data_IF_057136267768
#
_entry.id   IF_057136267768
#
_cell.length_a   1.000
_cell.length_b   1.000
_cell.length_c   1.000
_cell.angle_alpha   90.00
_cell.angle_beta   90.00
_cell.angle_gamma   90.00
#
_symmetry.space_group_name_H-M   'P 1'
#
loop_
_entity.id
_entity.type
_entity.pdbx_description
1 polymer ?
#
# COMPACT_ATOMS: atom_id res chain seq x y z
N UNK A 1 5.01 -45.69 2.20
CA UNK A 1 5.63 -46.73 1.25
C UNK A 1 6.73 -46.13 0.50
N UNK A 2 6.01 -45.16 -0.66
CA UNK A 2 7.30 -44.36 -1.67
C UNK A 2 8.71 -43.84 -1.18
N UNK A 3 8.62 -43.32 0.13
CA UNK A 3 9.71 -42.50 0.72
C UNK A 3 10.49 -43.44 0.94
N UNK A 4 10.06 -44.77 1.81
CA UNK A 4 10.61 -45.11 2.47
C UNK A 4 11.12 -46.49 1.38
N UNK A 5 10.91 -46.93 0.07
CA UNK A 5 11.12 -47.67 -1.02
C UNK A 5 13.09 -47.88 -0.99
N UNK A 6 13.51 -47.29 -0.50
CA UNK A 6 14.96 -47.43 -0.59
C UNK A 6 15.75 -47.85 0.20
N UNK A 7 15.03 -48.34 1.70
CA UNK A 7 15.11 -49.10 3.14
C UNK A 7 14.76 -50.29 3.19
N UNK A 8 13.25 -50.44 2.32
CA UNK A 8 12.63 -51.26 2.68
C UNK A 8 11.86 -52.47 1.32
N UNK A 9 12.15 -53.68 1.22
CA UNK A 9 11.47 -53.98 -0.09
C UNK A 9 9.49 -53.98 -0.25
N UNK A 10 9.20 -53.57 -1.39
CA UNK A 10 7.68 -52.67 -1.65
C UNK A 10 6.60 -53.99 -0.67
N UNK A 11 6.97 -55.18 -1.30
CA UNK A 11 6.57 -56.87 -0.39
C UNK A 11 6.19 -56.71 0.61
N UNK A 12 7.52 -56.24 1.31
CA UNK A 12 7.42 -56.45 2.95
C UNK A 12 6.73 -55.13 3.60
N UNK A 13 6.74 -54.09 2.95
CA UNK A 13 6.22 -52.85 3.59
C UNK A 13 4.38 -52.79 3.35
N UNK A 14 4.05 -54.39 1.99
CA UNK A 14 2.66 -54.53 1.46
C UNK A 14 2.39 -55.23 2.68
N UNK A 15 2.87 -56.48 2.82
CA UNK A 15 2.44 -57.45 3.95
C UNK A 15 2.15 -56.88 5.56
N UNK A 16 2.95 -55.83 5.51
CA UNK A 16 2.84 -55.39 6.86
C UNK A 16 1.62 -54.47 7.08
N UNK A 17 1.50 -53.96 6.14
CA UNK A 17 0.13 -53.02 6.04
C UNK A 17 -1.00 -53.55 5.65
N UNK A 18 -0.79 -54.60 5.27
CA UNK A 18 -2.41 -55.51 4.82
C UNK A 18 -2.57 -54.86 3.35
N UNK A 19 -2.20 -54.26 2.34
CA UNK A 19 -2.30 -54.11 1.24
C UNK A 19 -1.40 -54.95 0.21
N UNK A 20 -2.57 -55.57 -1.02
CA UNK A 20 -1.67 -56.13 -2.20
C UNK A 20 -0.42 -55.45 -2.51
N UNK A 21 0.34 -56.04 -3.12
CA UNK A 21 1.30 -55.24 -4.17
C UNK A 21 0.78 -54.92 -5.55
N UNK A 22 0.08 -55.56 -6.13
CA UNK A 22 -1.08 -55.15 -6.95
C UNK A 22 -1.37 -53.93 -6.97
N UNK A 23 -2.08 -53.54 -5.88
CA UNK A 23 -3.06 -52.58 -5.23
C UNK A 23 -1.75 -51.60 -5.49
N UNK A 24 -1.10 -51.53 -4.74
CA UNK A 24 0.19 -50.65 -4.42
C UNK A 24 0.42 -50.02 -5.77
N UNK A 25 1.12 -50.72 -6.98
CA UNK A 25 1.50 -50.18 -8.10
C UNK A 25 0.45 -50.07 -8.57
N UNK A 26 -0.54 -50.18 -8.52
CA UNK A 26 -2.35 -49.24 -9.63
C UNK A 26 -2.06 -48.41 -9.12
N UNK A 27 -2.21 -48.41 -7.70
CA UNK A 27 -2.43 -46.66 -7.01
C UNK A 27 -1.31 -46.16 -7.91
N UNK A 28 -0.05 -46.21 -7.72
CA UNK A 28 1.32 -45.31 -8.01
C UNK A 28 0.97 -44.90 -9.58
N UNK A 29 0.34 -45.81 -10.21
CA UNK A 29 0.19 -45.61 -11.77
C UNK A 29 -0.81 -45.07 -12.17
N UNK A 30 -1.90 -44.61 -11.28
CA UNK A 30 -3.31 -44.09 -11.15
C UNK A 30 -3.25 -42.96 -11.56
N UNK A 31 -3.23 -42.32 -13.08
CA UNK A 31 -3.45 -40.83 -13.48
C UNK A 31 -3.94 -40.14 -12.44
N UNK A 32 -3.36 -38.37 -12.12
CA UNK A 32 -4.51 -37.91 -11.47
C UNK A 32 -5.93 -37.61 -11.92
N UNK A 33 -6.84 -37.84 -10.92
CA UNK A 33 -8.35 -37.71 -11.22
C UNK A 33 -8.66 -36.33 -11.86
N UNK A 34 -9.52 -35.95 -12.46
CA UNK A 34 -10.10 -35.00 -13.38
C UNK A 34 -9.95 -33.53 -12.58
N UNK A 35 -10.74 -33.59 -10.99
CA UNK A 35 -10.50 -32.83 -10.64
C UNK A 35 -8.91 -32.53 -9.58
N UNK A 36 -8.28 -33.15 -9.56
CA UNK A 36 -7.03 -32.82 -9.70
C UNK A 36 -6.23 -31.74 -10.42
N UNK A 37 -6.50 -32.44 -11.29
CA UNK A 37 -5.87 -31.51 -13.03
C UNK A 37 -6.20 -30.40 -12.95
N UNK A 38 -7.87 -30.62 -12.26
CA UNK A 38 -8.64 -28.76 -12.40
C UNK A 38 -8.08 -27.97 -11.57
N UNK A 39 -8.04 -28.40 -10.19
CA UNK A 39 -7.50 -28.03 -8.99
C UNK A 39 -6.20 -27.49 -9.37
N UNK A 40 -4.91 -27.85 -9.87
CA UNK A 40 -3.56 -27.49 -10.27
C UNK A 40 -3.70 -26.38 -10.98
N UNK A 41 -4.58 -26.41 -12.16
CA UNK A 41 -4.92 -25.67 -12.97
C UNK A 41 -5.10 -24.31 -12.66
N UNK A 42 -6.38 -24.66 -11.95
CA UNK A 42 -6.61 -23.25 -10.59
C UNK A 42 -5.87 -22.83 -9.89
N UNK A 43 -4.75 -23.55 -9.51
CA UNK A 43 -3.79 -23.25 -8.44
C UNK A 43 -2.90 -22.12 -9.05
N UNK A 44 -2.69 -22.44 -10.56
CA UNK A 44 -2.14 -21.72 -11.43
C UNK A 44 -2.17 -20.21 -11.62
N UNK A 45 -4.05 -20.12 -11.76
CA UNK A 45 -4.61 -18.63 -11.69
C UNK A 45 -4.52 -18.14 -10.55
N UNK A 46 -4.97 -19.11 -9.33
CA UNK A 46 -4.65 -18.33 -7.81
C UNK A 46 -3.41 -17.69 -7.43
N UNK A 47 -2.31 -17.97 -8.16
CA UNK A 47 -0.80 -17.77 -7.99
C UNK A 47 -0.85 -16.67 -8.47
N UNK A 48 -1.08 -16.56 -9.80
CA UNK A 48 -1.13 -15.63 -10.70
C UNK A 48 -1.72 -14.56 -10.22
N UNK A 49 -3.52 -14.82 -9.73
CA UNK A 49 -3.97 -13.48 -9.29
C UNK A 49 -3.45 -13.14 -7.87
N UNK A 50 -2.46 -13.63 -7.05
CA UNK A 50 -2.19 -13.50 -6.08
C UNK A 50 -1.12 -12.50 -6.09
N UNK A 51 0.03 -13.17 -7.20
CA UNK A 51 1.05 -12.27 -7.55
C UNK A 51 0.71 -10.74 -7.77
N UNK A 52 -0.39 -10.70 -8.70
CA UNK A 52 -0.52 -9.45 -9.01
C UNK A 52 -1.47 -8.50 -8.43
N UNK A 53 -1.69 -8.83 -7.26
CA UNK A 53 -2.05 -8.03 -5.93
C UNK A 53 -1.00 -8.02 -4.97
N UNK A 54 -0.08 -8.08 -5.13
CA UNK A 54 1.05 -7.91 -4.83
C UNK A 54 1.59 -8.56 -3.57
N UNK A 55 0.95 -9.69 -3.09
CA UNK A 55 0.50 -11.38 -2.75
C UNK A 55 0.08 -10.60 -1.21
N UNK A 56 -1.05 -9.57 -1.49
CA UNK A 56 -1.87 -9.00 -0.47
C UNK A 56 -3.16 -9.67 -0.23
N UNK A 57 -3.84 -10.39 -1.23
CA UNK A 57 -4.97 -10.58 -1.24
C UNK A 57 -5.28 -12.19 -0.51
N UNK A 58 -6.31 -11.79 0.36
CA UNK A 58 -7.13 -13.77 0.68
C UNK A 58 -8.16 -14.11 -0.01
N UNK A 59 -8.54 -15.16 0.16
CA UNK A 59 -9.70 -15.66 -0.51
C UNK A 59 -10.44 -14.86 -0.89
N UNK A 60 -11.63 -14.12 -0.32
CA UNK A 60 -11.98 -13.07 -0.90
C UNK A 60 -11.95 -11.79 -2.00
N UNK A 61 -10.76 -11.62 -2.11
CA UNK A 61 -10.75 -10.99 -3.56
C UNK A 61 -10.09 -11.39 -4.36
N UNK A 62 -9.26 -12.67 -4.22
CA UNK A 62 -9.26 -13.81 -5.25
C UNK A 62 -10.35 -14.23 -6.03
N UNK A 63 -11.20 -14.45 -5.33
CA UNK A 63 -12.81 -15.20 -5.57
C UNK A 63 -12.89 -14.04 -6.81
N UNK A 64 -13.14 -12.62 -6.70
CA UNK A 64 -13.77 -11.96 -7.40
C UNK A 64 -12.44 -11.32 -9.17
N UNK A 65 -11.31 -11.54 -8.28
CA UNK A 65 -9.97 -11.57 -9.65
C UNK A 65 -10.71 -12.74 -10.70
N UNK A 66 -10.26 -13.78 -10.05
CA UNK A 66 -10.96 -15.28 -10.81
C UNK A 66 -12.67 -14.92 -11.43
N UNK A 67 -13.34 -13.98 -10.56
CA UNK A 67 -14.63 -14.21 -11.71
C UNK A 67 -14.66 -13.22 -12.59
N UNK A 68 -13.96 -11.91 -12.62
CA UNK A 68 -13.41 -10.97 -13.79
C UNK A 68 -12.59 -11.66 -14.77
N UNK A 69 -12.17 -13.07 -14.81
CA UNK A 69 -11.05 -13.36 -15.35
C UNK A 69 -12.07 -15.01 -16.11
N UNK A 70 -13.26 -14.82 -16.05
CA UNK A 70 -14.29 -16.00 -16.48
C UNK A 70 -14.40 -16.89 -15.74
N UNK A 71 -13.32 -17.40 -14.40
CA UNK A 71 -13.66 -18.27 -13.76
C UNK A 71 -14.18 -18.39 -12.48
N UNK A 72 -15.59 -19.18 -12.62
CA UNK A 72 -16.22 -19.08 -11.38
C UNK A 72 -15.97 -20.39 -10.10
N UNK A 73 -15.66 -19.44 -9.26
CA UNK A 73 -15.18 -20.73 -8.19
C UNK A 73 -15.88 -20.24 -6.67
N UNK A 74 -15.84 -21.32 -5.89
CA UNK A 74 -16.76 -21.09 -4.50
C UNK A 74 -15.33 -20.34 -3.58
N UNK A 75 -15.57 -19.75 -2.61
CA UNK A 75 -14.18 -18.89 -1.77
C UNK A 75 -14.07 -20.43 -0.59
N UNK A 76 -14.44 -21.14 -0.83
CA UNK A 76 -14.18 -22.44 0.19
C UNK A 76 -13.07 -23.28 -0.30
N UNK A 77 -13.11 -23.35 -2.10
CA UNK A 77 -12.25 -24.01 -2.92
C UNK A 77 -10.77 -23.21 -3.06
N UNK A 78 -11.22 -21.85 -3.22
CA UNK A 78 -10.24 -20.62 -3.46
C UNK A 78 -9.31 -20.81 -1.79
N UNK A 79 -9.89 -20.48 -1.12
CA UNK A 79 -9.16 -20.64 0.45
C UNK A 79 -8.39 -21.98 0.82
N UNK A 80 -9.04 -23.56 0.48
CA UNK A 80 -8.47 -24.86 0.45
C UNK A 80 -6.69 -24.32 -0.21
N UNK A 81 -6.73 -24.42 -1.83
CA UNK A 81 -5.79 -24.42 -2.85
C UNK A 81 -5.11 -23.77 -1.87
N UNK A 82 -5.71 -21.99 -1.82
CA UNK A 82 -4.17 -21.12 -1.30
C UNK A 82 -3.28 -21.46 -0.27
N UNK A 83 -4.16 -22.49 0.74
CA UNK A 83 -3.56 -23.60 1.67
C UNK A 83 -2.69 -24.54 1.51
N UNK A 84 -2.58 -24.73 0.43
CA UNK A 84 -2.61 -25.99 -0.16
C UNK A 84 -0.87 -25.79 -0.90
N UNK A 85 -0.66 -24.48 -1.38
CA UNK A 85 -0.36 -24.01 -2.29
C UNK A 85 0.67 -22.99 -1.40
N UNK A 86 0.36 -22.89 0.02
CA UNK A 86 1.07 -22.08 0.59
C UNK A 86 0.68 -19.83 0.63
N UNK A 87 0.10 -20.19 0.01
CA UNK A 87 -0.75 -18.78 0.00
C UNK A 87 -1.11 -17.95 1.09
N UNK A 88 -1.15 -16.95 1.16
CA UNK A 88 -2.13 -16.30 2.83
C UNK A 88 -2.37 -14.75 2.10
N UNK A 89 -3.04 -14.49 2.25
CA UNK A 89 -3.35 -13.16 2.56
C UNK A 89 -3.34 -11.90 3.95
N UNK A 90 -3.08 -10.84 3.58
CA UNK A 90 -2.34 -10.21 4.20
C UNK A 90 -3.67 -9.55 5.31
N UNK A 91 -3.45 -9.66 6.77
CA UNK A 91 -4.65 -9.36 7.88
C UNK A 91 -3.35 -8.07 8.65
N UNK A 92 -5.10 -7.14 9.22
CA UNK A 92 -4.46 -5.95 9.95
C UNK A 92 -3.88 -6.56 11.42
N UNK A 93 -3.00 -6.71 11.91
CA UNK A 93 -2.88 -6.55 12.99
C UNK A 93 -3.34 -5.98 13.92
N UNK A 94 -3.78 -6.41 15.02
CA UNK A 94 -4.66 -5.47 16.27
C UNK A 94 -3.94 -4.68 16.90
N UNK A 95 -3.16 -3.01 16.66
CA UNK A 95 -2.54 -2.31 16.77
C UNK A 95 -3.28 -1.68 18.21
N UNK A 96 -1.80 -1.43 19.31
CA UNK A 96 -2.77 -0.43 20.48
C UNK A 96 -2.91 1.00 19.83
N UNK A 97 -3.94 1.75 20.72
CA UNK A 97 -4.75 3.32 20.21
C UNK A 97 -3.22 4.06 21.20
N UNK A 98 -2.95 4.85 20.31
CA UNK A 98 -2.27 5.80 21.64
C UNK A 98 -2.57 7.21 20.90
N UNK A 99 -3.40 8.28 21.69
CA UNK A 99 -4.15 9.39 21.14
C UNK A 99 -3.71 10.35 22.21
N UNK A 100 -2.73 11.11 22.43
CA UNK A 100 -2.54 12.90 23.39
C UNK A 100 -3.07 14.07 22.55
N UNK A 101 -4.02 13.98 23.99
CA UNK A 101 -4.79 15.38 23.64
C UNK A 101 -3.79 17.04 23.60
N UNK A 102 -3.94 17.81 22.73
CA UNK A 102 -3.60 19.16 22.96
C UNK A 102 -5.09 20.26 22.37
N UNK A 103 -5.14 21.78 23.52
CA UNK A 103 -6.10 22.06 22.94
C UNK A 103 -5.69 23.50 22.41
N UNK A 104 -6.53 23.95 20.87
CA UNK A 104 -6.35 24.75 20.53
C UNK A 104 -7.09 25.02 19.69
N UNK A 105 -7.84 26.73 19.08
CA UNK A 105 -8.70 27.02 18.26
C UNK A 105 -9.56 26.18 16.98
N UNK A 106 -10.56 26.01 16.85
CA UNK A 106 -11.36 25.33 16.32
C UNK A 106 -12.24 25.68 15.18
N UNK A 107 -12.04 25.20 14.16
CA UNK A 107 -12.69 25.22 12.80
C UNK A 107 -14.22 24.51 13.24
N UNK A 108 -15.20 24.90 12.67
CA UNK A 108 -16.35 23.98 13.10
C UNK A 108 -16.35 22.70 12.42
N UNK A 109 -17.09 21.45 13.41
CA UNK A 109 -17.15 20.44 12.85
C UNK A 109 -18.13 20.80 11.65
N UNK A 110 -18.50 20.46 10.77
CA UNK A 110 -19.27 19.93 9.84
C UNK A 110 -19.86 18.71 9.33
N UNK A 111 -19.59 17.68 9.43
CA UNK A 111 -19.30 16.41 9.29
C UNK A 111 -20.29 15.67 10.11
N UNK A 112 -19.76 16.21 11.79
CA UNK A 112 -20.79 16.08 12.51
C UNK A 112 -21.14 13.57 12.52
N UNK A 113 -20.03 13.41 12.30
CA UNK A 113 -19.69 11.89 12.39
C UNK A 113 -20.08 11.49 11.29
N UNK A 114 -20.77 11.95 10.53
CA UNK A 114 -21.51 11.47 9.26
C UNK A 114 -20.31 11.64 7.79
N UNK A 115 -19.31 10.41 7.93
CA UNK A 115 -18.41 10.53 6.41
C UNK A 115 -18.87 9.65 5.65
N UNK A 116 -20.25 9.76 4.88
CA UNK A 116 -21.01 8.98 4.02
C UNK A 116 -20.80 10.44 3.14
N UNK A 117 -20.85 10.00 1.49
CA UNK A 117 -20.84 10.71 0.57
C UNK A 117 -21.38 10.23 -0.88
N UNK A 118 -22.72 11.30 -1.00
CA UNK A 118 -23.39 10.37 -2.39
C UNK A 118 -22.66 10.80 -3.43
N UNK A 119 -21.82 11.74 -3.85
CA UNK A 119 -21.14 11.56 -5.19
C UNK A 119 -19.49 11.87 -4.79
N UNK A 120 -18.62 11.58 -5.43
CA UNK A 120 -17.45 12.17 -5.60
C UNK A 120 -17.32 13.71 -5.54
N UNK A 121 -16.13 13.97 -4.27
CA UNK A 121 -16.15 14.99 -4.14
C UNK A 121 -16.67 16.64 -2.86
N UNK A 122 -17.51 15.80 -2.66
CA UNK A 122 -18.28 16.31 -1.74
C UNK A 122 -17.31 16.16 -0.36
N UNK A 123 -17.15 15.71 -0.13
CA UNK A 123 -16.18 15.17 1.69
C UNK A 123 -14.82 15.03 1.19
N UNK A 124 -13.86 15.66 1.38
CA UNK A 124 -12.60 14.64 1.48
C UNK A 124 -12.15 14.98 3.35
N UNK A 125 -11.33 13.52 3.17
CA UNK A 125 -11.11 13.26 4.65
C UNK A 125 -9.28 13.32 4.65
N UNK A 126 -8.57 14.45 5.45
CA UNK A 126 -7.27 14.44 5.28
C UNK A 126 -6.58 14.27 6.46
N UNK A 127 -5.48 13.65 6.12
CA UNK A 127 -4.48 13.19 7.70
C UNK A 127 -2.88 13.25 7.28
N UNK A 128 -1.83 13.46 8.25
CA UNK A 128 -0.52 12.57 8.27
C UNK A 128 -0.19 11.62 8.96
N UNK A 129 0.65 10.89 8.37
CA UNK A 129 1.50 9.67 8.85
C UNK A 129 3.22 10.37 8.55
N UNK A 130 3.89 8.97 9.03
CA UNK A 130 5.20 8.88 9.11
C UNK A 130 5.94 7.98 8.55
N UNK A 131 6.70 7.68 7.65
CA UNK A 131 7.22 6.25 7.08
C UNK A 131 8.24 6.39 7.47
N UNK A 132 8.82 4.95 7.94
CA UNK A 132 10.34 5.55 8.76
C UNK A 132 11.71 4.63 8.12
N UNK A 133 12.38 5.02 7.85
CA UNK A 133 13.61 4.65 6.76
C UNK A 133 14.67 4.94 7.63
N UNK A 134 16.23 4.21 7.17
CA UNK A 134 17.27 4.06 7.62
C UNK A 134 17.77 5.80 7.85
N UNK A 135 17.53 6.37 6.77
CA UNK A 135 17.66 7.70 6.96
C UNK A 135 17.26 8.85 7.34
N UNK A 136 15.72 8.47 8.13
CA UNK A 136 15.04 9.27 8.81
C UNK A 136 13.55 9.05 8.45
N UNK A 137 12.56 9.87 9.32
CA UNK A 137 11.90 9.86 8.51
C UNK A 137 11.18 10.33 7.44
N UNK A 138 9.89 9.93 6.65
CA UNK A 138 9.14 10.86 5.96
C UNK A 138 7.91 11.00 6.16
N UNK A 139 7.60 12.13 6.20
CA UNK A 139 6.03 12.42 6.69
C UNK A 139 5.51 12.38 5.29
N UNK A 140 3.75 11.96 5.02
CA UNK A 140 2.92 11.91 4.03
C UNK A 140 1.80 12.45 4.83
N UNK A 141 1.23 13.37 3.76
CA UNK A 141 0.09 14.19 3.91
C UNK A 141 -0.67 13.04 2.68
N UNK A 142 -2.16 12.96 2.93
CA UNK A 142 -3.08 12.49 2.17
C UNK A 142 -4.50 13.28 1.78
N UNK A 143 -4.59 13.47 1.16
CA UNK A 143 -6.70 13.63 0.51
C UNK A 143 -7.36 12.88 -0.18
N UNK A 144 -8.21 12.23 1.14
CA UNK A 144 -8.81 11.10 0.31
C UNK A 144 -10.16 11.79 0.45
N UNK A 145 -11.03 11.05 -0.75
CA UNK A 145 -12.49 11.25 -0.98
C UNK A 145 -13.14 9.96 -0.35
N UNK A 146 -13.81 10.88 0.57
CA UNK A 146 -15.06 9.73 1.30
C UNK A 146 -15.65 9.11 0.78
N UNK A 147 -16.30 9.52 -0.88
CA UNK A 147 -17.03 8.68 -1.46
C UNK A 147 -16.94 7.36 -1.89
N UNK A 148 -15.23 7.44 -2.69
CA UNK A 148 -14.31 6.73 -3.53
C UNK A 148 -13.51 6.05 -2.89
N UNK A 149 -13.06 7.01 -1.75
CA UNK A 149 -11.95 6.05 -1.04
C UNK A 149 -10.45 6.43 -1.85
N UNK A 150 -10.68 6.95 -2.96
CA UNK A 150 -9.79 7.41 -3.42
C UNK A 150 -8.84 8.63 -2.85
N UNK A 151 -7.65 8.31 -3.07
CA UNK A 151 -6.63 9.28 -2.70
C UNK A 151 -6.61 10.36 -3.22
N UNK A 152 -6.78 11.75 -3.50
CA UNK A 152 -6.86 12.57 -4.64
C UNK A 152 -5.89 13.32 -4.52
N UNK A 153 -5.24 13.68 -3.49
CA UNK A 153 -3.98 14.40 -3.41
C UNK A 153 -3.19 13.66 -2.09
N UNK A 154 -2.06 14.11 -2.34
CA UNK A 154 -0.36 13.23 -0.97
C UNK A 154 0.58 14.40 -1.67
N UNK A 155 1.24 14.68 -0.42
CA UNK A 155 2.72 15.00 -1.08
C UNK A 155 3.64 14.48 0.33
N UNK A 156 4.36 14.17 0.14
CA UNK A 156 5.87 13.33 1.21
C UNK A 156 6.89 15.10 1.02
N UNK A 157 7.50 14.81 2.22
CA UNK A 157 8.68 15.74 2.97
C UNK A 157 9.33 15.22 4.13
N UNK A 158 10.63 15.71 4.26
CA UNK A 158 11.38 14.79 5.41
C UNK A 158 11.00 15.76 6.46
N UNK A 159 10.03 16.85 6.49
CA UNK A 159 9.78 17.82 7.36
C UNK A 159 8.67 17.62 8.08
N UNK A 160 7.81 17.72 9.14
CA UNK A 160 6.49 17.99 9.08
C UNK A 160 6.17 19.67 9.05
N UNK A 161 6.41 20.21 7.95
CA UNK A 161 5.68 21.44 7.99
C UNK A 161 4.66 21.83 7.47
N UNK A 162 3.96 22.85 7.62
CA UNK A 162 2.26 23.14 6.71
C UNK A 162 2.72 22.78 5.42
N UNK A 163 4.04 23.02 4.39
CA UNK A 163 4.05 23.16 2.97
C UNK A 163 3.23 21.91 2.43
N UNK A 164 3.65 20.80 2.91
CA UNK A 164 3.44 19.00 3.04
C UNK A 164 2.17 18.95 2.80
N UNK A 165 0.88 19.54 3.67
CA UNK A 165 -0.03 19.59 3.77
C UNK A 165 -0.93 20.45 2.70
N UNK A 166 -0.28 21.99 2.63
CA UNK A 166 -0.77 22.58 1.08
C UNK A 166 -0.72 22.03 -0.47
N UNK A 167 0.39 21.36 -0.14
CA UNK A 167 1.10 20.66 -1.65
C UNK A 167 -0.39 19.31 -1.85
N UNK A 168 -0.33 18.39 -0.91
CA UNK A 168 -1.02 17.69 -0.73
C UNK A 168 -2.77 18.21 -0.98
N UNK A 169 -3.11 19.37 -0.82
CA UNK A 169 -4.46 19.95 -0.99
C UNK A 169 -4.54 20.48 -2.22
N UNK A 170 -3.46 21.04 -2.33
CA UNK A 170 -3.29 21.83 -4.65
C UNK A 170 -2.96 20.73 -5.61
N UNK A 171 -2.65 19.28 -4.91
CA UNK A 171 -2.68 18.65 -6.04
C UNK A 171 -4.39 18.14 -6.27
N UNK A 172 -4.68 18.04 -5.01
CA UNK A 172 -6.09 17.31 -5.01
C UNK A 172 -6.85 18.32 -5.71
N UNK A 173 -7.09 19.39 -5.43
CA UNK A 173 -7.54 20.79 -6.30
C UNK A 173 -7.38 20.81 -7.75
N UNK A 174 -6.15 20.56 -8.23
CA UNK A 174 -5.79 20.65 -9.85
C UNK A 174 -6.33 19.02 -10.15
N UNK A 175 -6.00 17.99 -9.87
CA UNK A 175 -7.05 16.78 -10.10
C UNK A 175 -8.40 16.90 -10.23
N UNK A 176 -9.04 17.65 -9.47
CA UNK A 176 -10.33 17.19 -9.01
C UNK A 176 -11.34 18.00 -9.47
N UNK A 177 -10.71 19.92 -9.16
CA UNK A 177 -11.48 20.84 -9.62
C UNK A 177 -12.83 21.25 -8.94
N UNK A 178 -12.84 20.64 -7.38
CA UNK A 178 -14.34 20.42 -6.91
C UNK A 178 -14.75 21.88 -6.77
N UNK A 179 -16.13 21.88 -6.21
CA UNK A 179 -16.90 22.64 -5.84
C UNK A 179 -17.66 22.84 -4.96
N UNK A 180 -16.94 23.84 -3.84
CA UNK A 180 -17.72 23.63 -2.53
C UNK A 180 -17.84 22.37 -1.68
N UNK A 181 -16.38 21.33 -2.10
CA UNK A 181 -16.10 20.51 -1.16
C UNK A 181 -15.68 20.39 0.26
N UNK A 182 -16.31 20.05 1.27
CA UNK A 182 -16.04 19.66 3.10
C UNK A 182 -14.19 19.32 2.79
N UNK A 183 -13.42 20.15 3.01
CA UNK A 183 -12.07 19.50 3.86
C UNK A 183 -12.38 19.27 5.35
N UNK A 184 -12.06 17.87 5.57
CA UNK A 184 -12.04 17.65 6.82
C UNK A 184 -10.52 17.11 7.50
N UNK A 185 -10.21 17.27 8.75
CA UNK A 185 -9.00 16.99 9.00
C UNK A 185 -8.72 17.04 10.75
N UNK A 186 -7.98 16.82 11.28
CA UNK A 186 -7.79 16.30 12.63
C UNK A 186 -7.22 17.98 13.11
N UNK A 187 -7.31 18.30 14.27
CA UNK A 187 -7.06 19.55 15.02
C UNK A 187 -5.37 19.58 14.85
N UNK A 188 -4.28 18.92 13.57
CA UNK A 188 -2.69 18.88 13.55
C UNK A 188 -2.60 20.66 13.50
N UNK A 189 -1.62 21.03 14.06
CA UNK A 189 -0.92 22.50 13.70
C UNK A 189 -1.01 22.80 12.13
N UNK A 190 -0.83 21.80 11.81
CA UNK A 190 -0.79 22.12 9.92
C UNK A 190 -1.64 22.46 9.28
N UNK A 191 -2.98 22.12 9.87
CA UNK A 191 -4.51 22.32 9.29
C UNK A 191 -4.99 23.56 9.46
N UNK A 192 -4.89 23.75 11.34
CA UNK A 192 -5.10 24.86 11.68
C UNK A 192 -4.18 26.50 11.71
N UNK A 193 -3.52 26.38 10.79
CA UNK A 193 -2.55 27.27 10.22
C UNK A 193 -3.43 28.65 9.39
N UNK A 194 -3.02 29.86 8.92
CA UNK A 194 -3.58 30.88 8.24
C UNK A 194 -3.81 30.58 6.87
N UNK A 195 -2.41 30.69 6.55
CA UNK A 195 -1.70 30.07 5.31
C UNK A 195 -3.24 28.57 4.86
N UNK A 196 -3.13 27.70 5.46
CA UNK A 196 -4.15 26.80 4.86
C UNK A 196 -5.19 26.99 4.90
N UNK A 197 -6.10 27.40 5.63
CA UNK A 197 -7.16 28.59 5.99
C UNK A 197 -7.60 29.76 4.64
N UNK A 198 -6.40 30.37 4.20
CA UNK A 198 -6.77 30.99 3.24
C UNK A 198 -6.80 30.31 2.01
N UNK A 199 -5.62 29.52 2.00
CA UNK A 199 -5.68 28.35 0.27
C UNK A 199 -7.32 27.73 0.24
N UNK A 200 -7.65 27.55 1.56
CA UNK A 200 -9.17 26.56 1.39
C UNK A 200 -9.84 27.54 0.83
N UNK A 201 -10.06 28.75 1.48
CA UNK A 201 -10.81 29.97 1.22
C UNK A 201 -10.83 29.87 -0.27
N UNK A 202 -9.64 30.59 -0.99
CA UNK A 202 -9.31 31.00 -2.03
C UNK A 202 -9.71 29.95 -3.57
N UNK A 203 -9.75 28.27 -2.86
CA UNK A 203 -9.98 27.57 -3.85
C UNK A 203 -11.70 27.31 -3.35
N UNK A 204 -12.44 27.54 -2.61
CA UNK A 204 -13.98 27.19 -2.53
C UNK A 204 -13.81 25.88 -1.97
N UNK A 205 -13.21 25.89 -0.96
CA UNK A 205 -13.05 24.69 0.31
C UNK A 205 -13.44 24.96 1.21
N UNK A 206 -14.52 24.27 1.80
CA UNK A 206 -15.00 24.48 3.49
C UNK A 206 -14.24 23.66 4.14
N UNK A 207 -13.19 24.32 5.31
CA UNK A 207 -12.89 23.76 6.28
C UNK A 207 -13.57 22.87 7.25
N UNK A 208 -13.13 21.83 7.72
CA UNK A 208 -13.32 21.23 9.15
C UNK A 208 -13.02 20.37 9.46
N UNK A 209 -13.32 20.43 10.88
CA UNK A 209 -12.33 19.71 11.73
C UNK A 209 -13.13 19.07 12.81
N UNK A 210 -12.73 18.05 13.20
CA UNK A 210 -13.17 16.97 13.76
C UNK A 210 -13.59 17.58 15.46
N UNK A 211 -14.45 16.94 16.51
CA UNK A 211 -14.00 17.65 18.25
C UNK A 211 -12.76 16.41 18.18
N UNK A 212 -12.14 17.65 19.37
CA UNK A 212 -10.96 17.23 20.18
C UNK A 212 -11.41 15.83 20.91
N UNK A 213 -10.18 14.82 20.15
CA UNK A 213 -10.08 13.56 20.75
C UNK A 213 -11.49 12.55 20.75
N UNK A 214 -11.83 12.94 19.30
CA UNK A 214 -12.83 11.60 18.72
C UNK A 214 -12.08 10.97 17.94
N UNK A 215 -11.96 9.46 18.35
CA UNK A 215 -11.09 8.60 17.27
C UNK A 215 -11.79 8.43 16.11
N UNK A 216 -12.78 8.80 16.10
CA UNK A 216 -14.16 8.10 14.66
C UNK A 216 -13.80 9.56 13.92
N UNK A 217 -13.34 10.49 14.18
CA UNK A 217 -13.33 11.88 12.99
C UNK A 217 -12.61 11.18 12.20
N UNK A 218 -11.53 10.52 12.29
CA UNK A 218 -10.42 10.38 10.73
C UNK A 218 -10.32 8.74 10.83
N UNK A 219 -11.21 8.05 10.65
CA UNK A 219 -11.16 6.62 10.94
C UNK A 219 -11.22 6.08 9.39
N UNK A 220 -11.47 7.20 8.62
CA UNK A 220 -11.26 6.87 6.85
C UNK A 220 -9.71 6.67 6.81
N UNK A 221 -9.24 7.83 7.08
CA UNK A 221 -7.29 8.04 6.77
C UNK A 221 -6.55 7.19 7.93
N UNK A 222 -7.19 7.08 9.09
CA UNK A 222 -6.66 5.74 9.57
C UNK A 222 -6.89 4.50 8.99
N UNK A 223 -7.98 4.08 8.09
CA UNK A 223 -8.22 2.54 7.30
C UNK A 223 -7.36 2.82 6.01
N UNK A 224 -7.02 4.09 5.98
CA UNK A 224 -5.64 4.35 4.17
C UNK A 224 -4.45 3.54 4.78
N UNK A 225 -4.01 4.22 5.98
CA UNK A 225 -2.66 3.97 7.03
C UNK A 225 -2.48 2.78 7.04
N UNK A 226 -3.49 2.09 7.91
CA UNK A 226 -3.28 0.81 8.09
C UNK A 226 -3.04 -0.19 7.10
N UNK A 227 -4.15 0.15 6.17
CA UNK A 227 -3.98 -0.63 4.82
C UNK A 227 -2.13 -0.31 3.84
N UNK A 228 -1.79 0.88 3.96
CA UNK A 228 -0.79 1.33 3.16
C UNK A 228 0.21 0.17 4.62
N UNK A 229 0.57 0.36 5.90
CA UNK A 229 1.17 -0.23 6.58
C UNK A 229 1.33 -1.59 6.26
N UNK A 230 0.35 -2.61 6.62
CA UNK A 230 -0.34 -3.65 6.36
C UNK A 230 0.65 -4.10 5.18
N UNK A 231 0.17 -3.37 4.10
CA UNK A 231 0.27 -4.08 2.54
C UNK A 231 1.86 -3.55 1.81
N UNK A 232 2.29 -2.83 2.31
CA UNK A 232 3.78 -2.11 2.48
C UNK A 232 4.60 -2.17 3.36
N UNK A 233 4.66 -1.51 4.22
CA UNK A 233 5.65 -0.49 5.35
C UNK A 233 6.02 -2.03 6.24
N UNK A 234 5.25 -2.83 6.72
CA UNK A 234 5.83 -3.93 7.39
C UNK A 234 6.09 -5.08 6.43
N UNK A 235 6.23 -4.69 5.08
CA UNK A 235 6.54 -6.38 4.28
C UNK A 235 7.87 -5.53 3.75
N UNK A 236 8.34 -4.16 4.02
CA UNK A 236 9.60 -3.66 3.12
C UNK A 236 10.17 -2.85 4.54
N UNK A 237 11.50 -2.90 3.79
CA UNK A 237 12.09 -1.78 4.82
C UNK A 237 12.53 -0.94 3.72
N UNK A 238 12.83 0.08 4.19
CA UNK A 238 13.36 1.37 3.26
C UNK A 238 14.56 1.72 4.00
N UNK A 239 16.16 2.47 2.63
CA UNK A 239 17.09 2.81 3.29
C UNK A 239 17.83 4.34 3.06
N UNK A 240 16.77 4.35 2.01
CA UNK A 240 16.47 5.58 1.76
C UNK A 240 15.09 6.63 1.70
N UNK A 241 14.77 7.62 1.82
CA UNK A 241 13.41 8.61 1.45
C UNK A 241 12.77 8.34 0.27
N UNK A 242 14.38 8.38 -0.47
CA UNK A 242 13.92 8.54 -2.27
C UNK A 242 13.16 6.84 -2.28
N UNK A 243 13.97 6.02 -2.00
CA UNK A 243 13.17 4.54 -2.34
C UNK A 243 12.11 4.48 -1.72
N UNK A 244 11.96 5.54 -0.13
CA UNK A 244 10.22 5.20 0.14
C UNK A 244 9.56 5.85 -0.41
N UNK A 245 9.83 7.25 -0.71
CA UNK A 245 8.85 8.17 -1.74
C UNK A 245 8.38 7.38 -3.18
N UNK A 246 9.23 6.30 -3.57
CA UNK A 246 9.16 5.61 -5.06
C UNK A 246 7.92 4.74 -4.31
N UNK A 247 8.30 4.04 -3.61
CA UNK A 247 7.40 2.95 -2.87
C UNK A 247 5.97 3.36 -2.85
N UNK A 248 5.90 4.90 -2.24
CA UNK A 248 4.55 5.36 -1.74
C UNK A 248 3.51 5.69 -3.03
N UNK A 249 4.80 6.49 -3.94
CA UNK A 249 3.89 6.28 -5.29
C UNK A 249 3.38 5.60 -6.01
N UNK A 250 4.43 4.23 -6.27
CA UNK A 250 3.69 3.08 -6.78
C UNK A 250 2.35 2.54 -6.32
N UNK A 251 2.55 2.41 -4.44
CA UNK A 251 1.12 2.08 -4.36
C UNK A 251 0.11 2.90 -4.48
N UNK A 252 0.38 3.81 -4.18
CA UNK A 252 -0.93 5.18 -3.88
C UNK A 252 -1.55 5.13 -5.56
N UNK A 253 -0.61 5.01 -6.57
CA UNK A 253 -1.27 5.44 -8.02
C UNK A 253 -1.57 3.94 -8.47
N UNK A 254 -0.25 3.12 -8.53
CA UNK A 254 -0.23 1.87 -9.35
C UNK A 254 -1.36 0.81 -8.74
N UNK A 255 -1.35 1.16 -7.24
CA UNK A 255 -2.01 -0.19 -6.94
C UNK A 255 -3.43 0.09 -6.36
N UNK A 256 -3.11 0.85 -4.85
CA UNK A 256 -4.51 1.38 -4.32
C UNK A 256 -5.79 1.96 -4.65
N UNK A 257 -5.07 3.08 -5.85
CA UNK A 257 -6.25 3.38 -6.16
C UNK A 257 -7.41 2.93 -7.80
N UNK A 258 -5.95 2.48 -8.29
CA UNK A 258 -6.25 1.71 -10.06
C UNK A 258 -7.03 0.10 -9.69
N UNK A 259 -6.39 -0.30 -8.78
CA UNK A 259 -6.36 -1.64 -8.75
C UNK A 259 -6.59 -2.48 -7.28
N UNK A 260 -6.64 -1.62 -6.30
CA UNK A 260 -6.87 -2.41 -4.73
C UNK A 260 -8.32 -2.52 -4.90
N UNK A 261 -8.85 -3.93 -4.42
CA UNK A 261 -10.51 -4.11 -4.03
C UNK A 261 -10.71 -3.61 -2.64
N UNK A 262 -11.42 -2.52 -2.84
CA UNK A 262 -12.44 -2.46 -1.24
C UNK A 262 -13.95 -3.08 -0.87
N UNK A 263 -13.78 -3.74 0.38
CA UNK A 263 -14.97 -4.66 0.50
C UNK A 263 -16.43 -3.35 0.80
N UNK A 264 -16.03 -2.47 0.92
CA UNK A 264 -16.89 -1.45 1.17
C UNK A 264 -17.34 -0.61 -0.12
N UNK A 265 -16.62 -0.96 -1.25
CA UNK A 265 -17.12 -0.76 -2.27
C UNK A 265 -17.95 -1.83 -3.38
N UNK A 266 -17.61 -2.83 -2.60
CA UNK A 266 -18.45 -4.12 -3.56
C UNK A 266 -17.08 -4.87 -4.05
N UNK A 267 -15.76 -4.47 -3.79
CA UNK A 267 -14.78 -5.05 -4.17
C UNK A 267 -14.37 -4.34 -5.37
N UNK A 268 -14.82 -3.35 -5.73
CA UNK A 268 -14.10 -2.23 -6.55
C UNK A 268 -12.58 -1.88 -5.81
N UNK A 269 -12.37 -0.88 -7.26
CA UNK A 269 -11.27 -0.09 -6.69
C UNK A 269 -11.53 1.30 -6.69
N UNK A 270 -10.96 2.05 -6.04
CA UNK A 270 -11.51 3.59 -6.03
C UNK A 270 -12.06 3.89 -7.20
N UNK A 271 -11.06 4.24 -8.36
CA UNK A 271 -11.15 4.76 -9.43
C UNK A 271 -12.14 3.65 -10.76
N UNK A 272 -12.40 2.41 -10.31
CA UNK A 272 -13.51 1.76 -11.10
C UNK A 272 -14.99 2.14 -10.24
N UNK A 273 -15.09 1.98 -8.62
CA UNK A 273 -15.86 2.78 -8.37
C UNK A 273 -16.61 3.90 -8.94
N UNK A 274 -15.67 5.36 -8.96
CA UNK A 274 -16.67 6.34 -9.50
C UNK A 274 -16.33 6.33 -11.07
N UNK A 275 -15.85 5.72 -11.97
CA UNK A 275 -15.86 5.22 -13.28
C UNK A 275 -17.58 4.96 -13.37
N UNK A 276 -18.11 3.83 -12.85
CA UNK A 276 -19.17 3.14 -12.87
C UNK A 276 -20.31 4.04 -11.86
N UNK A 277 -20.16 4.72 -10.94
CA UNK A 277 -21.19 6.00 -10.68
C UNK A 277 -20.82 6.83 -11.83
N UNK A 278 -19.79 7.55 -12.57
CA UNK A 278 -20.17 8.41 -13.77
C UNK A 278 -21.02 7.91 -14.71
N UNK A 279 -21.11 6.65 -15.23
CA UNK A 279 -21.91 5.67 -16.50
C UNK A 279 -23.03 5.56 -15.89
N UNK A 280 -23.39 5.65 -14.60
CA UNK A 280 -24.86 4.75 -14.13
C UNK A 280 -25.58 6.31 -13.75
N UNK A 281 -24.82 7.69 -13.78
CA UNK A 281 -25.40 8.79 -13.24
C UNK A 281 -25.84 9.64 -14.71
N UNK A 282 -24.28 9.81 -14.89
CA UNK A 282 -24.73 10.64 -16.52
C UNK A 282 -25.53 10.29 -17.76
N UNK A 283 -26.41 10.97 -18.29
CA UNK A 283 -27.23 10.89 -19.20
C UNK A 283 -26.42 10.28 -20.72
N UNK A 284 -26.97 9.55 -21.71
CA UNK A 284 -26.16 9.03 -22.87
C UNK A 284 -25.82 10.03 -23.37
N UNK A 285 -25.66 11.35 -23.98
CA UNK A 285 -24.94 12.21 -24.01
C UNK A 285 -23.79 12.59 -23.69
N UNK A 286 -24.18 12.58 -22.12
CA UNK A 286 -23.04 13.15 -21.25
C UNK A 286 -21.90 12.20 -21.14
N UNK A 287 -22.66 11.08 -21.28
CA UNK A 287 -21.65 9.84 -21.09
C UNK A 287 -20.02 9.62 -22.68
N UNK A 288 -20.14 10.35 -23.51
CA UNK A 288 -19.57 10.47 -25.10
C UNK A 288 -18.41 11.74 -24.15
N UNK A 289 -18.91 12.37 -23.50
CA UNK A 289 -18.21 13.76 -23.58
C UNK A 289 -16.90 12.74 -22.39
N UNK A 290 -17.43 12.26 -20.99
CA UNK A 290 -16.64 11.71 -20.27
C UNK A 290 -15.80 10.58 -20.57
N UNK A 291 -16.31 10.08 -21.43
CA UNK A 291 -15.44 9.10 -22.48
C UNK A 291 -14.07 9.59 -22.86
N UNK A 292 -14.49 10.75 -23.35
CA UNK A 292 -12.81 11.23 -23.91
C UNK A 292 -11.82 12.44 -22.78
N UNK A 293 -12.03 12.11 -21.55
CA UNK A 293 -11.35 12.81 -20.68
C UNK A 293 -10.93 10.94 -19.71
N UNK A 294 -11.11 10.03 -20.08
CA UNK A 294 -10.17 8.63 -19.74
C UNK A 294 -9.18 8.66 -19.87
N UNK A 295 -8.03 8.64 -19.52
CA UNK A 295 -6.47 8.12 -19.71
C UNK A 295 -6.80 7.37 -20.93
N UNK A 296 -6.21 7.28 -21.99
CA UNK A 296 -5.78 6.41 -23.34
C UNK A 296 -5.34 4.88 -22.74
N UNK A 297 -5.90 3.69 -23.02
CA UNK A 297 -5.52 2.59 -23.07
C UNK A 297 -4.42 2.91 -23.99
N UNK A 298 -2.89 2.85 -23.00
CA UNK A 298 -1.93 2.64 -23.73
C UNK A 298 -1.70 0.90 -24.20
N UNK A 299 -1.95 0.69 -25.29
CA UNK A 299 -1.20 -0.58 -25.83
C UNK A 299 -0.12 -1.13 -25.74
N UNK A 300 0.07 -2.31 -24.99
CA UNK A 300 1.43 -2.64 -24.25
C UNK A 300 2.41 -2.89 -25.76
N UNK A 301 2.99 -2.02 -25.88
CA UNK A 301 4.01 -2.05 -27.50
C UNK A 301 4.48 -0.66 -27.90
N UNK A 302 4.18 0.57 -27.97
CA UNK A 302 4.33 1.76 -28.05
C UNK A 302 5.01 2.78 -27.12
N UNK A 303 6.14 2.85 -27.09
CA UNK A 303 7.18 3.63 -26.37
C UNK A 303 7.01 4.95 -27.13
N UNK A 304 6.24 6.15 -26.53
CA UNK A 304 6.62 7.43 -27.04
C UNK A 304 7.54 8.16 -27.21
N UNK A 305 8.04 7.85 -27.99
CA UNK A 305 9.38 9.15 -28.61
C UNK A 305 9.23 10.28 -28.35
N UNK A 306 9.51 11.02 -27.26
CA UNK A 306 9.01 12.40 -27.34
C UNK A 306 8.97 12.96 -25.75
N UNK A 307 9.64 13.09 -24.95
CA UNK A 307 9.91 13.73 -23.84
C UNK A 307 11.14 14.12 -23.83
N UNK A 308 12.02 14.94 -24.77
CA UNK A 308 12.67 15.85 -24.34
C UNK A 308 12.60 17.49 -24.37
N UNK A 309 12.17 17.81 -23.23
CA UNK A 309 11.84 19.47 -23.51
C UNK A 309 12.80 19.94 -22.34
N UNK A 310 13.56 20.63 -22.40
CA UNK A 310 13.89 21.51 -21.10
C UNK A 310 14.58 21.36 -19.96
N UNK A 311 16.13 20.91 -20.42
CA UNK A 311 17.52 21.22 -19.32
C UNK A 311 18.12 22.22 -20.04
N UNK A 312 18.35 23.37 -18.87
CA UNK A 312 19.21 24.43 -19.60
C UNK A 312 20.47 23.97 -19.96
N UNK A 313 20.81 24.46 -20.98
CA UNK A 313 22.30 24.35 -21.43
C UNK A 313 23.39 24.89 -20.36
N UNK A 314 24.01 24.31 -19.87
CA UNK A 314 25.41 24.89 -18.95
C UNK A 314 26.69 24.06 -19.88
N UNK A 315 26.81 25.12 -20.23
CA UNK A 315 28.38 25.30 -21.31
C UNK A 315 29.26 24.60 -20.75
N UNK A 316 29.60 24.23 -22.08
CA UNK A 316 30.64 22.95 -22.47
C UNK A 316 32.17 23.77 -22.40
N UNK A 317 32.93 23.25 -21.28
CA UNK A 317 34.34 23.25 -21.58
C UNK A 317 35.37 22.10 -21.33
N UNK A 318 35.73 21.70 -22.91
CA UNK A 318 36.38 21.02 -23.14
C UNK A 318 38.05 20.99 -22.51
N UNK A 319 38.09 19.54 -21.76
CA UNK A 319 39.71 19.36 -21.94
C UNK A 319 39.77 18.13 -21.38
N UNK A 320 40.84 17.11 -22.37
CA UNK A 320 41.50 16.25 -22.30
C UNK A 320 41.22 15.07 -21.25
N UNK A 321 41.37 13.88 -22.42
CA UNK A 321 41.55 12.53 -22.08
C UNK A 321 42.70 12.41 -21.58
N UNK A 322 43.14 11.38 -19.77
CA UNK A 322 44.30 10.59 -20.31
C UNK A 322 44.03 9.19 -19.28
N UNK A 323 44.05 7.93 -19.31
CA UNK A 323 44.05 6.94 -18.89
C UNK A 323 44.86 6.63 -17.73
N UNK A 324 43.79 6.14 -16.29
CA UNK A 324 44.81 5.86 -15.35
C UNK A 324 45.15 4.34 -15.14
N UNK A 325 46.28 3.80 -14.99
CA UNK A 325 46.76 2.42 -15.10
C UNK A 325 46.58 2.37 -13.69
N UNK A 326 46.60 0.40 -13.71
CA UNK A 326 46.84 -0.41 -12.66
C UNK A 326 47.90 0.19 -12.16
N UNK A 327 48.17 0.22 -10.49
CA UNK A 327 49.32 -0.02 -9.85
C UNK A 327 48.43 -0.61 -8.34
N UNK A 328 48.95 -1.91 -7.65
CA UNK A 328 50.36 -2.32 -7.41
C UNK A 328 49.78 -2.41 -6.54
N UNK A 329 49.63 -3.72 -5.29
CA UNK A 329 49.87 -4.47 -3.93
C UNK A 329 50.58 -3.63 -3.22
N UNK A 330 50.83 -3.50 -1.81
CA UNK A 330 51.83 -3.37 -1.11
C UNK A 330 51.25 -3.60 0.38
N UNK A 331 51.31 -4.68 0.83
CA UNK A 331 51.05 -5.50 2.59
C UNK A 331 52.22 -4.51 3.36
N UNK A 332 51.70 -3.43 5.07
CA UNK A 332 52.17 -3.74 5.89
C UNK A 332 51.56 -3.15 6.99
N UNK A 333 51.35 -4.16 7.61
CA UNK A 333 51.29 -3.83 9.13
C UNK A 333 52.02 -3.00 10.21
N UNK A 334 50.79 -2.55 11.42
CA UNK A 334 51.71 -2.21 12.48
C UNK A 334 50.27 -1.78 13.41
N UNK A 335 49.77 -3.06 14.08
CA UNK A 335 50.08 -3.45 15.41
C UNK A 335 49.69 -2.15 16.51
N UNK A 336 48.40 -2.21 17.44
CA UNK A 336 48.46 -2.18 18.74
C UNK A 336 48.21 -0.87 19.73
N UNK A 337 47.57 -0.63 19.73
CA UNK A 337 47.22 -0.38 21.73
C UNK A 337 45.61 -0.58 22.16
N UNK A 338 45.72 -1.12 22.69
CA UNK A 338 44.62 -1.03 23.72
C UNK A 338 44.24 -0.34 24.91
N UNK A 339 43.39 0.12 25.64
CA UNK A 339 43.35 1.14 26.96
C UNK A 339 41.91 0.87 26.97
N UNK A 340 41.56 0.19 28.15
CA UNK A 340 41.09 0.02 29.56
C UNK A 340 39.19 0.73 29.86
N UNK A 341 39.09 0.35 29.81
CA UNK A 341 37.48 0.50 30.82
C UNK A 341 38.34 0.36 31.96
N UNK A 342 37.07 1.45 32.66
CA UNK A 342 36.92 1.13 34.02
C UNK A 342 35.54 0.73 34.63
N UNK A 343 35.37 -0.10 35.48
CA UNK A 343 34.10 -0.31 36.13
C UNK A 343 34.26 0.10 37.37
N UNK A 344 33.20 0.78 37.49
CA UNK A 344 32.90 1.54 39.09
C UNK A 344 31.65 0.57 39.70
N UNK A 345 31.38 -0.48 40.23
CA UNK A 345 30.13 -0.62 41.17
C UNK A 345 30.15 0.39 42.46
N UNK A 346 29.15 0.79 42.75
CA UNK A 346 28.58 0.62 44.62
C UNK A 346 27.30 1.94 44.17
N UNK A 347 26.24 0.89 45.42
CA UNK A 347 25.39 1.76 46.09
C UNK A 347 24.29 2.43 46.07
N UNK A 348 23.51 1.67 46.31
CA UNK A 348 22.13 2.52 47.06
C UNK A 348 22.23 2.94 48.52
N UNK A 349 21.86 3.84 49.13
CA UNK A 349 21.17 3.52 49.96
C UNK A 349 19.61 4.21 50.08
N UNK A 350 18.61 3.50 50.48
CA UNK A 350 17.03 3.99 50.80
C UNK A 350 17.04 4.29 51.86
N UNK A 351 15.94 5.41 51.61
CA UNK A 351 15.41 6.14 53.07
C UNK A 351 13.66 6.35 52.60
N UNK A 352 13.23 6.08 53.56
CA UNK A 352 11.65 5.97 54.33
C UNK A 352 11.10 7.24 54.01
N UNK A 353 10.03 7.47 53.44
CA UNK A 353 8.42 8.46 53.62
C UNK A 353 8.67 8.86 55.00
N UNK A 354 7.70 10.33 55.34
CA UNK A 354 6.10 9.85 55.21
C UNK A 354 5.84 10.20 54.58
#
# INVERSE_FOLDING_TARGET
MSENRARYPIAVMCRILGVSPSGYYAWVKRPACARAVMDAALTAEIRTAHAGSKGTYGAPRLRIDLAEAGIRVSRKRVARLMRNAGLAGVSRRKGTVTTVRDGARQAPDLVDRNFTADQPNMLWVADITYIPTWAGFLYLAVVLDAFSRRIVGWSMATTLHMQVVLDALNMALWQRRPSGVIHHSDHGSQYTSIEFGKRCRQAGVRPSMGSVGDAYDNAMAESFFATLECELLDRRRFKTQAEARMAVFEFIEGFYNARRRHSSLGYLSPIKFERQFVETTLDPEARKHAVVLAPVKERPGSVPANCTANVPAVLDSRSTRQPWKRAGRDEKMLSAEQKDCPKEEDRMPSTQIP
#
